data_IF_286195347248
#
_entry.id   IF_286195347248
#
_cell.length_a   1.000
_cell.length_b   1.000
_cell.length_c   1.000
_cell.angle_alpha   90.00
_cell.angle_beta   90.00
_cell.angle_gamma   90.00
#
_symmetry.space_group_name_H-M   'P 1'
#
loop_
_entity.id
_entity.type
_entity.pdbx_description
1 polymer ?
#
# COMPACT_ATOMS: atom_id res chain seq x y z
N UNK A 1 -5.00 -8.03 -11.17
CA UNK A 1 -4.73 -6.96 -10.00
C UNK A 1 -5.63 -6.15 -9.56
N UNK A 2 -6.53 -6.27 -8.72
CA UNK A 2 -7.44 -5.37 -8.71
C UNK A 2 -7.75 -4.81 -6.78
N UNK A 3 -6.90 -4.20 -6.61
CA UNK A 3 -6.68 -3.39 -4.96
C UNK A 3 -6.88 -2.23 -5.14
N UNK A 4 -6.24 -1.66 -5.87
CA UNK A 4 -6.50 -0.06 -6.24
C UNK A 4 -6.50 0.26 -7.78
N UNK A 5 -8.12 1.05 -7.91
CA UNK A 5 -8.48 1.53 -8.92
C UNK A 5 -7.31 2.56 -9.70
N UNK A 6 -6.79 3.13 -9.00
CA UNK A 6 -5.71 3.69 -9.29
C UNK A 6 -4.34 4.44 -8.89
N UNK A 7 -3.07 4.74 -8.99
CA UNK A 7 -2.47 5.05 -8.40
C UNK A 7 -2.87 6.22 -7.54
N UNK A 8 -3.63 7.19 -7.67
CA UNK A 8 -4.04 8.24 -7.20
C UNK A 8 -4.95 7.82 -5.69
N UNK A 9 -5.81 6.84 -6.22
CA UNK A 9 -6.37 5.88 -4.65
C UNK A 9 -5.14 5.66 -3.64
N UNK A 10 -4.41 5.46 -4.91
CA UNK A 10 -3.57 4.45 -3.57
C UNK A 10 -2.91 5.44 -2.57
N UNK A 11 -2.59 6.80 -2.94
CA UNK A 11 -1.68 7.66 -2.70
C UNK A 11 -2.90 8.46 -1.88
N UNK A 12 -3.99 8.34 -1.81
CA UNK A 12 -4.41 8.73 -1.03
C UNK A 12 -4.62 8.16 0.79
N UNK A 13 -5.22 6.61 0.13
CA UNK A 13 -4.90 5.80 1.70
C UNK A 13 -3.30 6.03 2.07
N UNK A 14 -2.24 5.87 1.84
CA UNK A 14 -0.80 6.22 2.30
C UNK A 14 -1.23 7.55 3.05
N UNK A 15 -1.57 8.60 2.05
CA UNK A 15 -1.73 10.28 3.06
C UNK A 15 -2.61 10.13 4.38
N UNK A 16 -3.67 9.31 4.53
CA UNK A 16 -4.74 8.64 5.35
C UNK A 16 -4.01 7.80 6.55
N UNK A 17 -2.76 7.68 6.23
CA UNK A 17 -1.98 6.31 7.19
C UNK A 17 -2.86 4.93 7.52
N UNK A 18 -3.68 4.55 5.84
CA UNK A 18 -4.25 3.16 6.08
C UNK A 18 -3.67 2.06 5.28
N UNK A 19 -2.35 2.25 4.75
CA UNK A 19 -1.47 1.80 4.33
C UNK A 19 -0.48 1.38 4.80
N UNK A 20 -0.11 0.27 5.01
CA UNK A 20 1.03 -0.70 6.16
C UNK A 20 1.74 -1.30 5.24
N UNK A 21 3.30 -1.47 5.37
CA UNK A 21 3.92 -2.87 5.05
C UNK A 21 5.06 -3.34 5.77
N UNK A 22 4.62 -4.63 6.46
CA UNK A 22 5.78 -5.26 6.95
C UNK A 22 5.48 -5.02 8.38
N UNK A 23 4.15 -4.28 8.51
CA UNK A 23 3.60 -3.49 9.71
C UNK A 23 3.89 -2.65 10.14
N UNK A 24 4.80 -1.39 9.54
CA UNK A 24 4.66 -0.15 9.55
C UNK A 24 3.98 0.54 8.28
N UNK A 25 4.03 1.77 8.87
CA UNK A 25 2.97 2.94 8.14
C UNK A 25 3.55 3.18 6.86
N UNK A 26 3.14 3.19 6.07
CA UNK A 26 3.72 3.80 4.68
C UNK A 26 3.30 5.26 4.13
N UNK A 27 4.63 6.20 3.93
CA UNK A 27 4.75 6.89 4.16
C UNK A 27 4.71 8.02 2.72
N UNK A 28 4.83 7.33 1.87
CA UNK A 28 5.26 7.11 0.59
C UNK A 28 4.95 6.51 -0.50
N UNK A 29 3.74 6.57 -1.11
CA UNK A 29 3.55 6.19 -1.83
C UNK A 29 4.22 5.47 -3.20
N UNK A 30 4.89 5.72 -3.59
CA UNK A 30 6.26 5.16 -4.54
C UNK A 30 6.66 3.88 -4.16
N UNK A 31 6.96 3.81 -2.81
CA UNK A 31 7.69 2.91 -2.12
C UNK A 31 7.46 1.13 -2.38
N UNK A 32 6.19 1.01 -3.03
CA UNK A 32 5.85 -0.21 -3.37
C UNK A 32 6.39 -0.59 -4.90
N UNK A 33 6.84 0.29 -6.14
CA UNK A 33 7.46 0.56 -7.24
C UNK A 33 8.30 -0.79 -7.18
N UNK A 34 9.18 -1.22 -6.60
CA UNK A 34 10.25 -2.18 -6.33
C UNK A 34 10.13 -2.82 -5.29
N UNK A 35 9.13 -3.57 -4.78
CA UNK A 35 9.07 -4.36 -3.56
C UNK A 35 8.72 -5.07 -3.46
N UNK A 36 8.79 -6.22 -4.63
CA UNK A 36 8.64 -7.62 -4.85
C UNK A 36 8.71 -8.72 -3.15
N UNK A 37 7.65 -9.57 -2.66
CA UNK A 37 7.66 -10.29 -1.52
C UNK A 37 7.31 -9.15 -0.23
N UNK A 38 6.52 -7.93 -0.41
CA UNK A 38 6.34 -7.65 1.16
C UNK A 38 5.08 -7.66 0.98
N UNK A 39 4.36 -7.91 2.21
CA UNK A 39 3.27 -8.01 3.05
C UNK A 39 2.78 -6.57 2.79
N UNK A 40 1.96 -5.95 2.17
CA UNK A 40 0.84 -4.51 2.33
C UNK A 40 -0.72 -4.80 3.07
N UNK A 41 -0.67 -4.42 3.81
CA UNK A 41 -2.03 -4.11 4.57
C UNK A 41 -2.73 -2.79 4.22
N UNK A 42 -4.24 -2.87 3.84
CA UNK A 42 -4.67 -1.45 3.42
C UNK A 42 -5.88 -2.10 4.02
N UNK A 43 -6.05 -1.12 5.27
CA UNK A 43 -7.33 -1.15 6.10
C UNK A 43 -7.28 -2.89 6.86
N UNK A 44 -8.60 -3.68 6.23
CA UNK A 44 -8.43 -4.85 6.88
C UNK A 44 -8.28 -6.31 5.57
N UNK A 45 -7.69 -5.66 4.62
CA UNK A 45 -6.98 -6.32 3.54
C UNK A 45 -5.69 -6.36 2.83
N UNK A 46 -4.99 -7.63 3.14
CA UNK A 46 -3.90 -7.91 3.36
C UNK A 46 -3.35 -8.79 1.58
N UNK A 47 -2.26 -7.75 0.97
CA UNK A 47 -1.45 -8.10 -0.26
C UNK A 47 -0.64 -8.83 -0.20
N UNK A 48 -0.19 -9.01 -1.54
CA UNK A 48 1.20 -9.65 -1.05
C UNK A 48 1.75 -9.03 -2.84
N UNK A 49 2.94 -8.04 -2.67
CA UNK A 49 3.34 -7.78 -3.85
C UNK A 49 4.72 -8.50 -4.20
#
# INVERSE_FOLDING_TARGET
MELVDSMKEFSELVWLRQVKMNDEHVTDPKVLINNKGNKIEIGKKIVMI
#
